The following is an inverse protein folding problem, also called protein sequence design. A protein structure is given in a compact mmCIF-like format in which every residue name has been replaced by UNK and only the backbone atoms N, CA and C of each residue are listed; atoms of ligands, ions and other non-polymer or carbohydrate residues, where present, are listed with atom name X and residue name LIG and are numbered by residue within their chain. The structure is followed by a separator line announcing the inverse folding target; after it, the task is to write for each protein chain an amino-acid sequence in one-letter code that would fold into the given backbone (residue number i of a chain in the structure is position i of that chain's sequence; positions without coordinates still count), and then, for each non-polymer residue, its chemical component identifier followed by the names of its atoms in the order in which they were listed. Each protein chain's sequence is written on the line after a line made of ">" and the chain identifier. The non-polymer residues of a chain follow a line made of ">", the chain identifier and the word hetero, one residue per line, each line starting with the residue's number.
data_IF_452009220969
#
_entry.id   IF_452009220969
#
_cell.length_a   1.000
_cell.length_b   1.000
_cell.length_c   1.000
_cell.angle_alpha   90.00
_cell.angle_beta   90.00
_cell.angle_gamma   90.00
#
_symmetry.space_group_name_H-M   'P 1'
#
loop_
_entity.id
_entity.type
_entity.pdbx_description
1 polymer ?
#
# COMPACT_ATOMS: atom_id res chain seq x y z
N UNK A 1 -28.33 -9.34 4.04
CA UNK A 1 -28.43 -8.79 5.55
C UNK A 1 -26.95 -8.50 6.25
N UNK A 2 -26.26 -7.15 6.41
CA UNK A 2 -25.38 -7.32 7.52
C UNK A 2 -25.65 -7.68 9.09
N UNK A 3 -24.59 -8.59 9.49
CA UNK A 3 -25.04 -8.85 11.19
C UNK A 3 -23.75 -7.84 11.64
N UNK A 4 -24.48 -6.84 12.70
CA UNK A 4 -23.12 -6.86 13.17
C UNK A 4 -22.95 -7.39 14.65
N UNK A 5 -21.42 -7.66 14.94
CA UNK A 5 -21.10 -8.37 16.50
C UNK A 5 -21.20 -7.10 17.30
N UNK A 6 -21.10 -7.79 18.51
CA UNK A 6 -21.06 -6.88 19.84
C UNK A 6 -19.50 -6.06 19.86
N UNK A 7 -18.38 -6.65 19.12
CA UNK A 7 -17.13 -6.31 19.41
C UNK A 7 -17.04 -5.43 18.06
N UNK A 8 -16.48 -3.73 18.65
CA UNK A 8 -16.00 -2.83 17.36
C UNK A 8 -15.19 -2.97 15.90
N UNK A 9 -15.29 -2.54 15.40
CA UNK A 9 -14.14 -3.23 14.32
C UNK A 9 -12.71 -3.48 14.47
N UNK A 10 -12.14 -1.82 15.48
CA UNK A 10 -11.01 -2.05 15.42
C UNK A 10 -10.62 -3.30 16.48
N UNK A 11 -10.96 -3.85 17.68
CA UNK A 11 -10.99 -4.98 18.39
C UNK A 11 -11.45 -6.38 17.48
N UNK A 12 -12.21 -6.22 16.71
CA UNK A 12 -12.29 -7.07 15.51
C UNK A 12 -10.96 -7.29 14.61
N UNK A 13 -10.43 -6.23 14.38
CA UNK A 13 -8.86 -6.08 13.30
C UNK A 13 -8.13 -7.02 14.39
N UNK A 14 -7.64 -6.25 15.70
CA UNK A 14 -6.91 -6.64 16.42
C UNK A 14 -6.36 -8.26 16.79
N UNK A 15 -7.85 -9.07 17.16
CA UNK A 15 -8.46 -10.09 16.95
C UNK A 15 -7.41 -11.01 15.97
N UNK A 16 -8.27 -10.22 14.99
CA UNK A 16 -7.73 -11.26 13.37
C UNK A 16 -6.20 -11.36 13.08
N UNK A 17 -5.60 -9.57 13.36
CA UNK A 17 -4.21 -10.15 13.94
C UNK A 17 -3.19 -10.99 14.72
N UNK A 18 -4.10 -10.77 16.23
CA UNK A 18 -3.38 -11.83 16.74
C UNK A 18 -3.78 -13.57 16.25
N UNK A 19 -4.82 -13.61 16.18
CA UNK A 19 -4.83 -15.09 15.36
C UNK A 19 -4.03 -15.33 14.17
N UNK A 20 -3.52 -14.38 12.95
CA UNK A 20 -2.29 -14.53 12.12
C UNK A 20 -0.97 -14.87 12.91
N UNK A 21 -0.44 -13.89 13.73
CA UNK A 21 0.69 -14.09 14.35
C UNK A 21 1.03 -15.26 15.52
N UNK A 22 -0.41 -16.21 15.79
CA UNK A 22 -0.48 -17.04 16.52
C UNK A 22 -0.12 -18.17 15.82
N UNK A 23 -1.09 -18.37 14.16
CA UNK A 23 -1.24 -19.48 13.54
C UNK A 23 -0.52 -19.51 12.26
N UNK A 24 0.99 -18.48 11.91
CA UNK A 24 1.63 -18.73 10.89
C UNK A 24 3.20 -18.28 11.52
N UNK A 25 3.89 -18.97 11.48
CA UNK A 25 5.38 -18.94 11.65
C UNK A 25 6.10 -17.26 10.98
N UNK A 26 5.36 -17.09 9.77
CA UNK A 26 6.29 -16.32 8.82
C UNK A 26 4.93 -15.44 8.21
N UNK A 27 4.97 -14.04 8.66
CA UNK A 27 4.42 -12.68 8.54
C UNK A 27 4.91 -11.79 7.52
N UNK A 28 4.16 -11.11 6.49
CA UNK A 28 4.81 -10.26 6.22
C UNK A 28 3.43 -9.65 5.79
N UNK A 29 3.71 -7.74 5.12
CA UNK A 29 2.53 -7.38 4.54
C UNK A 29 3.17 -6.14 3.69
N UNK A 30 1.92 -6.87 2.80
CA UNK A 30 2.33 -5.52 1.62
C UNK A 30 1.40 -4.19 1.76
N UNK A 31 2.65 -3.41 1.42
CA UNK A 31 2.70 -1.91 1.77
C UNK A 31 2.63 -0.81 -0.22
N UNK A 32 1.52 -0.12 0.19
CA UNK A 32 1.68 0.87 -0.47
C UNK A 32 1.89 2.08 -0.93
N UNK A 33 1.94 2.27 0.69
CA UNK A 33 2.06 3.89 0.89
C UNK A 33 0.84 4.61 1.38
N UNK A 34 -0.54 3.75 0.77
CA UNK A 34 -1.59 4.32 1.36
C UNK A 34 -2.47 3.99 2.75
N UNK A 35 -3.05 4.87 2.89
CA UNK A 35 -3.73 5.19 3.96
C UNK A 35 -4.15 3.70 4.36
N UNK A 36 -5.06 2.69 3.82
CA UNK A 36 -5.68 1.82 4.31
C UNK A 36 -4.42 0.76 4.43
N UNK A 37 -3.41 0.33 3.78
CA UNK A 37 -2.79 -0.72 3.98
C UNK A 37 -1.64 0.09 4.94
N UNK A 38 -1.33 1.36 5.70
CA UNK A 38 -0.27 2.30 6.50
C UNK A 38 -1.05 2.26 8.04
N UNK A 39 -2.63 1.94 7.84
CA UNK A 39 -3.23 1.93 8.70
C UNK A 39 -2.89 0.70 9.56
N UNK A 40 -3.53 -0.62 8.96
CA UNK A 40 -3.44 -2.05 9.00
C UNK A 40 -1.64 -2.79 9.19
N UNK A 41 -0.63 -2.01 8.96
CA UNK A 41 0.59 -2.58 9.39
C UNK A 41 0.83 -1.48 10.87
N UNK A 42 0.19 -0.16 11.50
CA UNK A 42 0.62 0.18 12.49
C UNK A 42 -0.64 -0.41 13.37
N UNK A 43 -1.49 -1.02 13.00
CA UNK A 43 -2.47 -1.71 14.09
C UNK A 43 -1.52 -3.10 14.10
N UNK A 44 -0.75 -3.77 13.03
CA UNK A 44 -0.15 -5.12 13.33
C UNK A 44 1.03 -4.57 13.97
N UNK A 45 1.73 -3.68 13.96
CA UNK A 45 2.95 -3.36 14.50
C UNK A 45 2.68 -3.31 16.54
N UNK A 46 1.22 -2.31 16.47
CA UNK A 46 0.98 -2.37 17.93
C UNK A 46 0.63 -4.34 18.41
N UNK A 47 0.46 -4.47 17.94
CA UNK A 47 -0.31 -6.30 18.33
C UNK A 47 0.88 -7.08 18.30
N UNK A 48 1.69 -6.85 17.35
CA UNK A 48 2.99 -7.89 17.38
C UNK A 48 3.92 -7.44 18.51
N UNK A 49 4.01 -6.26 18.92
CA UNK A 49 4.90 -5.59 19.91
C UNK A 49 4.29 -6.39 21.62
N UNK A 50 3.27 -6.64 21.54
CA UNK A 50 2.02 -7.50 22.50
C UNK A 50 2.36 -8.45 22.57
N UNK A 51 2.95 -8.99 21.20
CA UNK A 51 2.93 -10.58 21.13
C UNK A 51 4.29 -11.44 21.43
N UNK A 52 5.34 -10.23 20.90
CA UNK A 52 7.23 -10.86 20.98
C UNK A 52 6.97 -11.19 19.84
N UNK A 53 6.42 -10.22 18.92
CA UNK A 53 6.68 -11.08 17.46
C UNK A 53 7.07 -9.80 16.69
N UNK A 54 7.67 -10.51 15.29
CA UNK A 54 8.18 -9.81 14.37
C UNK A 54 7.22 -9.88 13.07
N UNK A 55 7.34 -9.43 12.55
CA UNK A 55 6.87 -9.32 10.82
C UNK A 55 7.89 -8.92 9.59
N UNK A 56 7.63 -8.97 8.45
CA UNK A 56 8.37 -8.67 7.08
C UNK A 56 7.46 -7.26 6.59
N UNK A 57 8.23 -6.46 5.25
CA UNK A 57 7.30 -5.69 4.96
C UNK A 57 7.61 -5.87 3.43
N UNK A 58 6.72 -5.74 2.35
CA UNK A 58 7.06 -5.88 1.02
C UNK A 58 6.41 -4.74 0.58
N UNK A 59 7.72 -3.73 0.12
CA UNK A 59 7.19 -2.91 -0.63
C UNK A 59 7.45 -2.91 -2.04
N UNK A 60 6.43 -2.78 -2.96
CA UNK A 60 6.49 -2.46 -4.49
C UNK A 60 6.77 -1.04 -4.94
N UNK A 61 8.13 -0.16 -5.05
CA UNK A 61 8.01 0.71 -5.73
C UNK A 61 7.71 1.38 -6.43
N UNK A 62 7.12 2.32 -7.20
CA UNK A 62 6.68 3.16 -8.65
C UNK A 62 7.45 4.32 -8.42
N UNK A 63 7.62 4.20 -9.64
CA UNK A 63 9.09 5.03 -9.99
C UNK A 63 8.66 6.73 -9.88
N UNK A 64 6.93 6.57 -10.06
CA UNK A 64 6.53 8.07 -9.82
C UNK A 64 5.66 8.59 -8.58
N UNK A 65 6.04 7.82 -7.30
CA UNK A 65 5.70 7.79 -6.40
C UNK A 65 5.76 9.27 -5.89
N UNK A 66 4.89 9.85 -4.78
CA UNK A 66 4.93 11.51 -4.12
C UNK A 66 5.71 11.43 -2.97
N UNK A 67 6.71 12.24 -2.79
CA UNK A 67 7.53 12.68 -1.97
C UNK A 67 6.64 12.89 -0.86
N UNK A 68 6.06 12.82 -0.58
CA UNK A 68 5.02 12.76 1.14
C UNK A 68 4.78 11.09 0.98
N UNK A 69 4.74 10.36 0.39
CA UNK A 69 4.47 8.79 -0.16
C UNK A 69 5.80 8.07 0.13
N UNK A 70 7.07 8.59 0.24
CA UNK A 70 8.08 8.05 0.06
C UNK A 70 8.60 8.50 1.44
N UNK A 71 8.30 9.64 1.60
CA UNK A 71 8.30 10.05 3.64
C UNK A 71 7.91 9.14 4.22
N UNK A 72 6.63 9.00 4.33
CA UNK A 72 5.55 7.78 4.77
C UNK A 72 6.30 6.45 4.50
N UNK A 73 6.68 5.83 3.78
CA UNK A 73 7.13 4.53 3.42
C UNK A 73 8.28 4.54 4.04
N UNK A 74 9.22 5.66 4.46
CA UNK A 74 10.36 5.44 5.06
C UNK A 74 9.75 5.20 6.87
N UNK A 75 9.05 6.07 7.25
CA UNK A 75 8.46 6.16 8.75
C UNK A 75 7.37 4.78 8.89
N UNK A 76 7.41 4.18 8.26
CA UNK A 76 6.83 2.98 8.23
C UNK A 76 7.92 2.12 8.41
N UNK A 77 8.92 1.93 7.78
CA UNK A 77 10.10 1.19 7.62
C UNK A 77 10.46 1.08 9.12
N UNK A 78 10.42 1.74 9.71
CA UNK A 78 11.24 2.19 10.80
C UNK A 78 10.26 1.98 12.26
N UNK A 79 9.41 1.23 11.77
CA UNK A 79 8.44 0.46 13.06
C UNK A 79 9.51 -0.78 13.40
N UNK A 80 9.30 -0.70 14.77
CA UNK A 80 10.61 -1.62 16.04
C UNK A 80 9.95 -3.32 15.34
N UNK A 81 9.22 -3.93 14.99
CA UNK A 81 8.39 -5.03 14.98
C UNK A 81 8.73 -5.47 13.85
N UNK A 82 9.12 -4.08 13.00
CA UNK A 82 9.70 -4.69 11.52
C UNK A 82 10.92 -5.96 11.42
N UNK A 83 11.09 -6.97 11.27
CA UNK A 83 12.26 -7.48 10.90
C UNK A 83 12.91 -7.26 9.69
N UNK A 84 12.47 -7.63 8.59
CA UNK A 84 12.71 -7.13 7.14
C UNK A 84 12.00 -6.26 6.15
N UNK A 85 12.52 -5.68 5.49
CA UNK A 85 11.98 -4.70 4.20
C UNK A 85 12.50 -5.41 3.09
N UNK A 86 11.48 -5.83 1.93
CA UNK A 86 11.78 -6.31 0.67
C UNK A 86 11.15 -5.08 -0.26
N UNK A 87 11.73 -4.00 -0.21
CA UNK A 87 11.91 -2.94 -1.00
C UNK A 87 11.50 -2.92 -2.55
N UNK A 88 11.46 -3.62 -3.39
CA UNK A 88 11.41 -3.67 -4.89
C UNK A 88 11.43 -2.26 -5.63
N UNK A 89 12.62 -1.99 -6.40
CA UNK A 89 12.40 -0.93 -7.61
C UNK A 89 12.72 -1.92 -9.09
N UNK A 90 11.82 -2.66 -9.55
CA UNK A 90 11.95 -2.99 -10.64
C UNK A 90 11.35 -2.58 -12.14
N UNK A 91 12.00 -2.80 -12.95
CA UNK A 91 11.33 -2.52 -14.35
C UNK A 91 9.66 -3.34 -14.80
N UNK A 92 8.59 -2.65 -14.65
CA UNK A 92 7.15 -3.28 -14.36
C UNK A 92 6.72 -1.89 -15.42
N UNK A 93 5.66 -3.17 -16.10
CA UNK A 93 4.86 -1.85 -16.92
C UNK A 93 3.73 -1.53 -16.40
N UNK A 94 3.66 0.03 -15.89
CA UNK A 94 2.31 0.72 -15.03
C UNK A 94 1.14 1.74 -16.05
N UNK A 95 0.34 1.62 -15.96
CA UNK A 95 -0.38 1.94 -16.87
C UNK A 95 -1.06 3.98 -16.64
N UNK A 96 -0.58 4.34 -17.76
CA UNK A 96 -0.12 5.63 -18.40
C UNK A 96 -1.85 6.37 -18.52
N UNK A 97 -2.33 6.76 -17.75
CA UNK A 97 -3.86 7.53 -18.28
C UNK A 97 -3.99 8.88 -18.15
N UNK A 98 -2.73 9.06 -18.61
CA UNK A 98 -2.82 10.73 -19.26
C UNK A 98 -2.31 10.53 -20.80
N UNK A 99 -1.90 9.61 -21.27
CA UNK A 99 -1.22 9.69 -22.29
C UNK A 99 -2.32 8.51 -23.38
N UNK A 100 -2.86 8.82 -24.31
CA UNK A 100 -3.96 7.95 -25.57
C UNK A 100 -2.95 7.60 -26.34
N UNK A 101 -1.50 7.76 -26.68
CA UNK A 101 -0.44 7.42 -27.37
C UNK A 101 0.72 6.74 -26.88
N UNK A 102 0.61 6.80 -25.10
CA UNK A 102 1.24 6.19 -24.32
C UNK A 102 0.94 5.80 -23.53
N UNK A 103 0.17 4.76 -23.50
CA UNK A 103 -0.86 4.00 -22.69
C UNK A 103 -0.17 3.07 -21.16
N UNK A 104 1.09 2.87 -21.29
CA UNK A 104 1.89 2.69 -20.72
C UNK A 104 2.93 3.09 -20.72
N UNK A 105 4.17 2.84 -19.25
CA UNK A 105 5.15 3.34 -18.86
C UNK A 105 6.14 2.00 -18.26
N UNK A 106 7.36 1.98 -18.64
CA UNK A 106 7.90 1.05 -17.98
C UNK A 106 8.78 1.68 -16.95
N UNK A 107 8.52 1.49 -15.61
CA UNK A 107 8.77 1.81 -14.34
C UNK A 107 10.58 1.70 -13.98
N UNK A 108 11.19 2.68 -13.20
CA UNK A 108 12.50 2.16 -13.09
C UNK A 108 13.35 1.20 -14.30
N UNK A 109 13.59 1.62 -15.55
CA UNK A 109 13.70 1.24 -16.90
C UNK A 109 15.35 2.39 -16.87
N UNK A 110 16.06 1.42 -16.85
CA UNK A 110 17.79 1.46 -16.64
C UNK A 110 18.42 2.27 -17.81
N UNK A 111 17.42 2.02 -18.71
CA UNK A 111 17.70 2.33 -20.22
C UNK A 111 16.96 3.78 -20.74
N UNK A 112 16.01 4.08 -19.37
CA UNK A 112 15.52 5.44 -19.55
C UNK A 112 16.10 6.24 -18.29
N UNK A 113 17.08 6.19 -17.71
CA UNK A 113 17.49 6.45 -15.98
C UNK A 113 16.64 7.90 -16.16
N UNK A 114 17.60 8.62 -17.36
CA UNK A 114 17.70 10.12 -17.30
C UNK A 114 15.89 10.95 -16.95
N UNK A 115 14.72 10.00 -17.73
CA UNK A 115 13.57 10.00 -17.51
C UNK A 115 13.16 10.03 -16.43
N UNK A 116 13.81 9.30 -15.68
CA UNK A 116 13.17 9.17 -14.11
C UNK A 116 13.04 10.31 -13.71
N UNK A 117 11.20 10.21 -12.42
CA UNK A 117 10.96 11.07 -11.70
C UNK A 117 11.55 11.20 -10.53
N UNK A 118 12.43 10.23 -9.86
CA UNK A 118 12.93 10.95 -8.46
C UNK A 118 14.37 9.22 -8.72
N UNK A 119 15.10 9.68 -7.49
CA UNK A 119 16.02 8.48 -7.43
C UNK A 119 15.54 7.31 -6.99
N UNK A 120 16.28 6.40 -7.35
CA UNK A 120 15.81 5.06 -6.48
C UNK A 120 15.84 5.29 -5.06
N UNK A 121 15.53 4.95 -4.12
CA UNK A 121 15.45 4.69 -2.70
C UNK A 121 17.07 3.55 -2.37
N UNK A 122 17.90 4.05 -1.61
CA UNK A 122 19.02 3.31 -1.01
C UNK A 122 19.59 2.15 -0.68
N UNK A 123 18.02 1.72 -0.22
CA UNK A 123 17.94 0.40 0.06
C UNK A 123 17.23 -0.66 -0.78
N UNK A 124 16.66 0.27 -1.54
CA UNK A 124 15.77 -0.84 -2.54
C UNK A 124 16.65 -1.88 -3.12
N UNK A 125 15.95 -2.63 -3.67
CA UNK A 125 16.31 -4.15 -4.35
C UNK A 125 16.11 -3.67 -5.84
N UNK A 126 16.89 -3.34 -6.58
CA UNK A 126 17.08 -3.12 -8.32
C UNK A 126 16.65 -4.27 -8.67
N UNK A 127 17.25 -4.42 -10.17
CA UNK A 127 17.27 -5.36 -11.01
C UNK A 127 18.41 -5.89 -10.60
N UNK A 128 19.74 -5.60 -10.59
CA UNK A 128 21.00 -5.64 -10.39
C UNK A 128 21.09 -6.40 -8.90
N UNK A 129 20.10 -6.45 -8.14
CA UNK A 129 20.39 -6.83 -6.67
C UNK A 129 19.49 -8.37 -6.84
N UNK A 130 19.27 -8.70 -7.75
CA UNK A 130 18.39 -9.88 -7.62
C UNK A 130 19.14 -11.01 -7.57
N UNK A 131 18.94 -12.36 -6.90
CA UNK A 131 19.40 -13.62 -6.96
C UNK A 131 18.94 -14.67 -8.04
N UNK A 132 19.34 -15.24 -8.50
CA UNK A 132 19.04 -16.23 -9.40
C UNK A 132 17.16 -16.91 -8.84
N UNK A 133 16.95 -16.96 -8.07
CA UNK A 133 15.51 -17.50 -7.63
C UNK A 133 14.65 -16.47 -7.52
N UNK A 134 14.77 -14.80 -6.76
CA UNK A 134 13.89 -13.83 -7.42
C UNK A 134 14.39 -13.23 -8.97
N UNK A 135 15.19 -13.57 -9.38
CA UNK A 135 15.29 -13.42 -10.96
C UNK A 135 14.13 -14.51 -11.56
N UNK A 136 14.02 -15.61 -11.04
CA UNK A 136 13.04 -16.56 -11.93
C UNK A 136 11.57 -15.63 -11.71
N UNK A 137 11.43 -15.96 -10.72
CA UNK A 137 9.93 -15.14 -10.27
C UNK A 137 10.14 -13.69 -10.69
N UNK A 138 10.64 -12.73 -11.27
CA UNK A 138 10.92 -11.63 -11.85
C UNK A 138 10.53 -11.85 -13.77
N UNK A 139 11.25 -12.51 -14.12
CA UNK A 139 10.87 -13.26 -15.48
C UNK A 139 9.74 -14.06 -15.62
N UNK A 140 9.12 -14.56 -15.14
CA UNK A 140 8.17 -15.28 -15.48
C UNK A 140 7.03 -14.64 -14.59
N UNK A 141 7.11 -13.31 -14.03
CA UNK A 141 6.12 -12.16 -13.67
C UNK A 141 6.14 -11.13 -15.41
N UNK A 142 7.03 -11.63 -16.41
CA UNK A 142 6.51 -10.99 -17.76
C UNK A 142 6.32 -9.38 -17.42
N UNK A 143 7.43 -8.59 -16.64
CA UNK A 143 7.00 -7.14 -16.29
C UNK A 143 5.62 -7.03 -15.65
N UNK A 144 4.80 -7.84 -15.29
CA UNK A 144 3.32 -7.82 -14.59
C UNK A 144 3.82 -7.68 -13.20
N UNK A 145 3.65 -6.20 -12.38
CA UNK A 145 3.48 -6.14 -11.10
C UNK A 145 2.83 -7.14 -10.59
N UNK A 146 1.19 -7.60 -10.76
CA UNK A 146 0.62 -8.50 -9.74
C UNK A 146 1.00 -9.68 -10.16
N UNK A 147 1.28 -9.82 -11.33
CA UNK A 147 2.29 -11.72 -11.67
C UNK A 147 2.94 -11.57 -10.34
N UNK A 148 3.87 -10.67 -10.26
CA UNK A 148 5.38 -10.67 -9.60
C UNK A 148 5.04 -10.63 -8.22
N UNK A 149 3.97 -9.91 -7.41
CA UNK A 149 3.63 -10.36 -6.23
C UNK A 149 2.91 -11.22 -5.66
N UNK A 150 1.90 -12.08 -6.78
CA UNK A 150 1.80 -13.10 -6.82
C UNK A 150 2.80 -14.15 -6.28
N UNK A 151 3.58 -14.18 -7.21
CA UNK A 151 5.16 -15.58 -7.21
C UNK A 151 5.53 -15.35 -6.02
N UNK A 152 6.07 -14.04 -5.50
CA UNK A 152 6.53 -12.84 -4.36
C UNK A 152 6.47 -14.38 -3.32
N UNK A 153 4.88 -14.28 -3.10
CA UNK A 153 4.65 -14.78 -2.40
C UNK A 153 4.35 -16.19 -2.01
N UNK A 154 5.29 -17.02 -2.79
CA UNK A 154 5.26 -18.54 -3.42
C UNK A 154 7.08 -18.55 -3.01
N UNK A 155 8.07 -17.70 -3.86
CA UNK A 155 9.23 -17.23 -3.24
C UNK A 155 9.40 -16.97 -1.47
N UNK A 156 8.47 -16.45 -1.27
CA UNK A 156 9.17 -16.43 0.48
C UNK A 156 8.50 -17.23 0.74
N UNK A 157 7.56 -18.70 0.83
CA UNK A 157 7.87 -19.58 0.97
C UNK A 157 8.60 -20.30 1.11
N UNK A 158 9.16 -20.45 -0.39
CA UNK A 158 10.51 -21.34 -0.57
C UNK A 158 11.54 -20.52 0.34
N UNK A 159 11.84 -19.22 0.64
CA UNK A 159 12.98 -18.69 1.49
C UNK A 159 12.48 -19.23 2.89
N UNK A 160 11.37 -19.19 3.23
CA UNK A 160 11.21 -19.76 4.38
C UNK A 160 10.85 -21.22 4.47
N UNK A 161 11.81 -22.03 4.02
CA UNK A 161 12.05 -23.28 3.93
C UNK A 161 10.56 -24.13 3.50
N UNK A 162 9.78 -23.60 2.70
CA UNK A 162 8.48 -23.91 2.58
C UNK A 162 7.58 -23.94 3.85
N UNK A 163 7.59 -23.24 4.54
CA UNK A 163 6.89 -23.13 6.06
C UNK A 163 5.57 -22.12 5.52
N UNK A 164 4.26 -22.29 6.39
CA UNK A 164 3.39 -21.70 6.19
C UNK A 164 3.73 -20.26 6.25
N UNK A 165 2.96 -19.57 5.36
CA UNK A 165 3.17 -17.63 5.23
C UNK A 165 2.37 -17.26 5.12
N UNK A 166 2.02 -15.69 6.03
CA UNK A 166 0.53 -15.12 5.47
C UNK A 166 0.97 -13.81 5.04
N UNK A 167 0.02 -13.11 3.91
CA UNK A 167 0.20 -11.90 3.62
C UNK A 167 -0.74 -11.12 3.83
N UNK A 168 -0.20 -9.65 4.79
CA UNK A 168 -1.51 -9.00 4.87
C UNK A 168 -1.69 -7.89 3.99
N UNK A 169 -2.79 -7.96 3.55
CA UNK A 169 -2.99 -6.88 2.47
C UNK A 169 -4.29 -6.10 2.65
N UNK A 170 -4.28 -4.98 2.29
CA UNK A 170 -4.80 -3.52 3.06
C UNK A 170 -6.44 -3.28 2.08
N UNK A 171 -6.76 -4.19 2.15
CA UNK A 171 -8.14 -4.42 0.55
C UNK A 171 -9.48 -4.25 2.04
N UNK A 172 -10.25 -3.18 1.87
CA UNK A 172 -11.59 -2.91 2.10
C UNK A 172 -12.96 -3.14 1.66
N UNK A 173 -13.78 -3.77 2.21
CA UNK A 173 -14.76 -4.29 1.49
C UNK A 173 -15.99 -3.17 0.68
N UNK A 174 -15.82 -1.63 1.33
CA UNK A 174 -16.29 -0.68 1.19
C UNK A 174 -15.69 -0.07 -0.47
N UNK A 175 -15.04 -0.40 -0.86
CA UNK A 175 -13.80 -0.01 -1.95
C UNK A 175 -14.59 -0.27 -3.16
N UNK A 176 -14.91 -1.54 -3.56
CA UNK A 176 -16.00 -2.01 -4.81
C UNK A 176 -16.51 -3.14 -4.22
N UNK A 177 -17.45 -3.74 -5.07
CA UNK A 177 -18.48 -4.77 -5.41
C UNK A 177 -17.27 -5.94 -5.48
N UNK A 178 -16.34 -6.50 -6.76
CA UNK A 178 -15.55 -7.19 -6.51
C UNK A 178 -14.67 -7.18 -5.58
N UNK A 179 -14.08 -6.44 -4.42
CA UNK A 179 -13.19 -6.53 -3.59
C UNK A 179 -14.60 -6.95 -2.15
N UNK A 180 -15.46 -6.34 -2.43
CA UNK A 180 -16.78 -7.51 -1.36
C UNK A 180 -16.76 -8.77 -1.85
N UNK A 181 -17.24 -9.36 -3.32
CA UNK A 181 -17.37 -10.30 -3.65
C UNK A 181 -16.26 -11.63 -3.43
N UNK A 182 -14.98 -11.36 -3.77
CA UNK A 182 -13.59 -11.72 -2.98
C UNK A 182 -13.51 -12.66 -1.74
N UNK A 183 -13.63 -11.15 -1.02
CA UNK A 183 -13.54 -11.65 0.21
C UNK A 183 -14.82 -12.24 0.45
N UNK A 184 -15.73 -11.97 0.84
CA UNK A 184 -16.55 -13.45 1.26
C UNK A 184 -17.66 -14.06 0.19
N UNK A 185 -16.41 -14.38 -0.69
CA UNK A 185 -16.38 -15.97 -1.42
C UNK A 185 -16.51 -16.84 -0.42
N UNK A 186 -17.02 -17.83 -0.69
CA UNK A 186 -16.08 -19.33 0.43
C UNK A 186 -15.01 -19.95 -0.23
N UNK A 187 -14.96 -19.52 -1.43
CA UNK A 187 -13.31 -20.14 -2.58
C UNK A 187 -12.28 -19.82 -1.46
N UNK A 188 -11.52 -21.36 -1.36
CA UNK A 188 -10.04 -20.76 -0.92
C UNK A 188 -10.16 -20.31 0.92
N UNK A 189 -11.03 -20.34 1.59
CA UNK A 189 -11.23 -19.79 3.07
C UNK A 189 -10.20 -20.83 3.58
N UNK A 190 -9.10 -20.25 4.40
CA UNK A 190 -8.35 -20.71 5.01
C UNK A 190 -9.10 -20.98 6.45
N UNK A 191 -9.42 -22.43 6.94
CA UNK A 191 -10.23 -22.34 8.52
C UNK A 191 -11.68 -21.67 8.44
N UNK A 192 -12.27 -21.75 6.78
CA UNK A 192 -13.98 -21.43 6.89
C UNK A 192 -13.81 -19.91 7.37
N UNK A 193 -12.15 -19.19 7.51
CA UNK A 193 -12.17 -17.63 8.07
C UNK A 193 -12.38 -16.58 6.64
N UNK A 194 -13.53 -16.14 5.98
CA UNK A 194 -13.58 -15.60 5.04
C UNK A 194 -12.40 -14.43 4.71
N UNK A 195 -12.07 -13.87 5.52
CA UNK A 195 -10.97 -12.93 6.07
C UNK A 195 -9.35 -13.25 5.56
N UNK A 196 -9.51 -14.57 5.45
CA UNK A 196 -7.98 -15.59 4.92
C UNK A 196 -8.21 -16.16 4.09
N UNK A 197 -7.45 -15.78 2.89
CA UNK A 197 -7.84 -16.70 1.38
C UNK A 197 -6.17 -17.26 1.11
N UNK A 198 -6.26 -18.47 1.03
CA UNK A 198 -5.21 -19.61 0.10
C UNK A 198 -5.35 -19.14 -1.07
N UNK A 199 -3.98 -18.90 -1.54
CA UNK A 199 -3.63 -18.10 -3.02
C UNK A 199 -4.19 -19.08 -3.36
N UNK A 200 -3.42 -20.90 -3.59
CA UNK A 200 -4.23 -22.24 -4.12
C UNK A 200 -4.64 -23.05 -3.47
N UNK A 201 -5.90 -23.95 -4.13
CA UNK A 201 -6.32 -24.81 -3.20
C UNK A 201 -5.68 -25.62 -1.99
N UNK A 202 -4.42 -25.74 -2.56
CA UNK A 202 -3.36 -26.66 -1.45
C UNK A 202 -2.32 -25.84 -0.73
N UNK A 203 -2.05 -24.58 -0.89
CA UNK A 203 -1.05 -23.95 -0.39
C UNK A 203 -1.12 -23.39 0.57
N UNK A 204 0.13 -23.20 1.54
CA UNK A 204 0.21 -22.79 3.17
C UNK A 204 0.34 -21.61 3.05
N UNK A 205 0.58 -20.86 2.06
CA UNK A 205 0.50 -19.12 1.21
C UNK A 205 -1.26 -18.83 1.68
N UNK A 206 -0.80 -17.88 2.24
CA UNK A 206 -2.41 -17.26 2.61
C UNK A 206 -2.11 -15.90 2.33
N UNK A 207 -3.86 -14.57 2.20
CA UNK A 207 -3.73 -13.79 1.79
C UNK A 207 -4.54 -13.23 3.52
N UNK A 208 -4.55 -12.38 4.19
CA UNK A 208 -5.59 -12.41 4.84
C UNK A 208 -5.63 -10.47 5.08
N UNK A 209 -7.04 -10.48 5.20
CA UNK A 209 -7.38 -8.78 5.65
C UNK A 209 -7.87 -8.30 6.65
N UNK A 210 -7.43 -8.02 7.46
CA UNK A 210 -7.94 -7.91 8.66
C UNK A 210 -8.79 -6.60 9.21
N UNK A 211 -8.53 -5.65 8.21
CA UNK A 211 -9.55 -4.98 8.08
C UNK A 211 -10.65 -4.44 7.47
N UNK A 212 -11.06 -5.77 7.03
CA UNK A 212 -11.88 -5.89 5.70
C UNK A 212 -12.90 -5.06 5.42
N UNK A 213 -13.46 -4.88 6.55
CA UNK A 213 -14.97 -4.41 7.40
C UNK A 213 -14.64 -3.27 7.83
N UNK A 214 -13.74 -2.51 7.71
CA UNK A 214 -13.30 -1.64 8.00
C UNK A 214 -13.91 -0.13 6.87
N UNK A 215 -14.54 0.68 7.60
CA UNK A 215 -15.20 2.06 6.60
C UNK A 215 -14.16 2.91 6.54
N UNK A 216 -14.29 4.51 6.16
CA UNK A 216 -13.43 5.11 5.21
C UNK A 216 -13.48 6.23 6.72
N UNK A 217 -13.87 5.98 7.56
CA UNK A 217 -13.81 6.86 8.78
C UNK A 217 -13.46 5.91 9.48
N UNK A 218 -13.43 4.58 9.82
CA UNK A 218 -12.94 4.05 10.26
C UNK A 218 -11.20 4.20 10.49
N UNK A 219 -10.56 4.00 9.07
CA UNK A 219 -9.56 3.79 8.88
C UNK A 219 -8.73 5.38 9.48
N UNK A 220 -9.23 6.49 9.37
CA UNK A 220 -9.07 8.02 9.66
C UNK A 220 -9.43 8.18 11.58
N UNK A 221 -10.10 7.29 11.92
CA UNK A 221 -10.73 7.21 13.02
C UNK A 221 -9.41 6.40 13.78
N UNK A 222 -9.06 5.04 13.40
CA UNK A 222 -7.79 4.69 14.07
C UNK A 222 -6.53 5.69 13.86
N UNK A 223 -6.15 6.67 12.79
CA UNK A 223 -4.88 6.84 12.64
C UNK A 223 -5.39 8.11 13.82
N UNK A 224 -6.41 8.83 14.08
CA UNK A 224 -6.75 9.89 15.34
C UNK A 224 -7.15 9.55 16.62
N UNK A 225 -6.95 8.38 16.58
CA UNK A 225 -7.12 7.47 18.06
C UNK A 225 -6.14 7.00 18.46
N UNK A 226 -5.00 6.69 17.60
CA UNK A 226 -3.20 6.21 18.37
C UNK A 226 -2.30 7.50 17.96
N UNK A 227 -2.75 8.18 17.23
CA UNK A 227 -1.94 9.34 16.82
C UNK A 227 -0.86 9.14 16.07
N UNK A 228 -1.00 7.99 14.90
CA UNK A 228 -0.21 7.86 14.20
C UNK A 228 0.15 8.51 12.95
N UNK A 229 1.56 8.29 12.46
CA UNK A 229 2.00 8.95 11.42
C UNK A 229 0.73 8.76 9.97
N UNK A 230 0.62 9.91 9.61
CA UNK A 230 0.06 10.08 8.32
C UNK A 230 0.69 10.09 7.43
N UNK A 231 0.36 9.38 5.74
CA UNK A 231 0.99 10.36 4.25
C UNK A 231 0.33 11.55 4.38
N UNK A 232 1.82 12.58 4.33
CA UNK A 232 1.44 13.76 4.14
C UNK A 232 0.56 14.36 2.88
N UNK A 233 0.26 13.11 2.05
CA UNK A 233 -0.41 13.64 0.61
C UNK A 233 -1.73 13.86 0.70
N UNK A 234 -2.19 12.79 2.06
CA UNK A 234 -3.30 13.02 2.45
C UNK A 234 -3.94 14.78 3.47
N UNK A 235 -3.14 14.83 4.35
CA UNK A 235 -3.16 16.69 4.80
C UNK A 235 -3.38 17.64 3.97
N UNK A 236 -2.59 16.97 2.77
CA UNK A 236 -2.59 18.61 1.34
C UNK A 236 -3.78 18.16 1.14
N UNK A 237 -4.44 17.23 0.45
CA UNK A 237 -5.94 17.03 0.14
C UNK A 237 -6.95 17.28 1.13
N UNK A 238 -6.87 17.61 2.11
CA UNK A 238 -7.89 17.92 3.28
C UNK A 238 -7.43 19.47 3.30
N UNK A 239 -6.33 20.10 3.28
CA UNK A 239 -5.90 21.15 3.49
C UNK A 239 -6.75 21.31 1.99
N UNK A 240 -6.99 21.00 0.92
CA UNK A 240 -7.39 21.67 -0.20
C UNK A 240 -9.13 21.12 -0.29
N UNK A 241 -9.55 21.03 0.94
CA UNK A 241 -10.89 20.84 1.38
C UNK A 241 -11.57 19.27 0.58
N UNK A 242 -10.00 18.73 0.03
CA UNK A 242 -10.82 17.17 -0.68
C UNK A 242 -11.44 16.20 0.61
N UNK A 243 -12.86 15.90 -0.04
CA UNK A 243 -13.42 14.72 1.32
C UNK A 243 -12.94 13.79 1.95
N UNK A 244 -12.55 13.23 2.90
CA UNK A 244 -12.57 11.68 3.45
C UNK A 244 -12.21 10.62 2.02
N UNK A 245 -13.65 10.39 1.78
CA UNK A 245 -13.88 9.69 1.00
C UNK A 245 -13.70 9.55 -0.26
N UNK A 246 -12.98 10.74 -1.04
CA UNK A 246 -12.43 10.76 -1.86
C UNK A 246 -10.78 10.90 -2.08
N UNK A 247 -10.44 10.66 -0.68
CA UNK A 247 -8.75 10.33 -0.62
C UNK A 247 -8.46 9.44 -0.74
N UNK A 248 -8.05 9.42 -1.97
CA UNK A 248 -7.03 8.31 -2.52
C UNK A 248 -5.94 8.70 -3.32
N UNK A 249 -5.01 7.55 -3.22
CA UNK A 249 -3.65 7.11 -3.24
C UNK A 249 -3.70 6.32 -4.77
N UNK A 250 -3.37 6.58 -5.85
CA UNK A 250 -3.40 4.84 -6.75
C UNK A 250 -2.28 5.89 -7.59
N UNK A 251 -1.63 5.01 -8.11
CA UNK A 251 -0.72 5.14 -9.90
C UNK A 251 -1.48 6.50 -10.56
N UNK A 252 -0.78 7.02 -10.97
CA UNK A 252 -0.98 8.20 -11.92
C UNK A 252 -2.41 7.78 -13.11
N UNK A 253 -3.28 7.98 -11.87
CA UNK A 253 -4.68 8.31 -12.55
C UNK A 253 -5.05 9.71 -12.44
N UNK A 254 -5.74 9.62 -13.76
CA UNK A 254 -6.23 11.78 -13.89
C UNK A 254 -7.24 11.45 -12.91
N UNK A 255 -7.54 11.76 -11.58
CA UNK A 255 -8.34 12.05 -11.01
C UNK A 255 -8.62 13.86 -11.25
N UNK A 256 -9.90 14.03 -11.37
CA UNK A 256 -10.77 14.93 -12.25
C UNK A 256 -10.25 16.24 -11.24
N UNK A 257 -9.51 16.22 -10.02
CA UNK A 257 -8.58 17.37 -9.46
C UNK A 257 -7.51 18.40 -9.93
N UNK A 258 -7.66 19.58 -10.46
CA UNK A 258 -7.02 20.45 -11.23
C UNK A 258 -5.31 20.10 -10.37
N UNK A 259 -5.33 19.74 -9.86
CA UNK A 259 -4.03 19.91 -8.36
C UNK A 259 -2.81 18.64 -8.38
N UNK A 260 -3.35 17.57 -9.12
CA UNK A 260 -2.19 16.30 -8.89
C UNK A 260 -1.74 15.94 -10.34
N UNK A 261 -1.84 17.64 -11.06
CA UNK A 261 -1.21 18.02 -11.97
C UNK A 261 0.61 18.12 -11.71
N UNK A 262 1.02 17.94 -11.12
CA UNK A 262 2.30 18.75 -10.69
C UNK A 262 3.50 17.67 -11.22
N UNK A 263 3.69 16.14 -10.12
CA UNK A 263 4.10 15.31 -11.31
C UNK A 263 4.01 14.89 -12.12
N UNK A 264 2.65 15.20 -12.65
CA UNK A 264 2.22 14.40 -14.48
C UNK A 264 2.47 15.71 -15.37
N UNK A 265 2.69 16.63 -14.84
CA UNK A 265 3.18 17.95 -16.06
C UNK A 265 5.03 17.92 -15.98
N UNK A 266 5.51 17.45 -14.98
CA UNK A 266 6.71 17.38 -14.84
C UNK A 266 7.18 15.72 -15.66
N UNK A 267 5.90 14.74 -15.85
CA UNK A 267 6.35 13.86 -16.33
C UNK A 267 6.48 13.78 -17.71
N UNK A 268 5.12 14.48 -18.03
CA UNK A 268 5.12 14.99 -19.70
C UNK A 268 6.11 15.44 -20.01
N UNK A 269 6.94 16.32 -19.66
CA UNK A 269 7.71 17.47 -19.61
C UNK A 269 8.92 16.48 -20.28
N UNK A 270 9.14 15.63 -19.24
CA UNK A 270 10.61 15.08 -18.65
C UNK A 270 10.77 13.92 -20.27
N UNK A 271 9.54 13.11 -21.04
CA UNK A 271 9.58 12.22 -21.79
C UNK A 271 8.65 13.21 -23.01
N UNK A 272 9.21 14.43 -23.08
CA UNK A 272 8.72 14.86 -24.45
C UNK A 272 7.24 15.39 -24.76
N UNK A 273 6.21 14.93 -24.23
CA UNK A 273 4.88 14.85 -24.45
C UNK A 273 4.08 15.56 -23.95
N UNK A 274 4.54 17.16 -23.79
CA UNK A 274 4.05 18.20 -23.79
C UNK A 274 4.21 19.37 -24.47
N UNK A 275 3.30 19.62 -25.64
CA UNK A 275 3.17 20.94 -26.31
C UNK A 275 4.11 22.55 -25.32
N UNK A 276 4.32 23.24 -25.65
CA UNK A 276 4.86 24.23 -24.75
C UNK A 276 3.82 25.16 -24.79
N UNK A 277 2.96 25.43 -23.79
CA UNK A 277 2.36 26.14 -22.90
C UNK A 277 1.61 26.53 -21.94
N UNK A 278 1.89 27.44 -20.96
CA UNK A 278 1.62 27.21 -19.93
C UNK A 278 2.09 26.33 -18.41
N UNK A 279 2.61 27.24 -17.74
CA UNK A 279 2.71 27.74 -15.88
C UNK A 279 4.42 27.49 -15.63
N UNK A 280 3.81 28.34 -14.66
CA UNK A 280 5.28 29.43 -14.54
C UNK A 280 5.79 28.43 -12.80
N UNK A 281 6.86 28.53 -12.80
CA UNK A 281 7.77 28.16 -11.49
C UNK A 281 6.96 27.61 -10.35
N UNK A 282 7.44 26.43 -9.81
CA UNK A 282 6.92 25.77 -8.48
C UNK A 282 7.81 27.28 -7.32
N UNK A 283 6.48 28.19 -6.94
CA UNK A 283 6.80 28.68 -5.95
C UNK A 283 6.81 27.59 -4.72
N UNK A 284 7.61 27.49 -3.90
CA UNK A 284 8.54 27.49 -2.58
C UNK A 284 7.05 28.09 -1.30
N UNK A 285 6.51 27.84 -1.29
CA UNK A 285 5.24 28.20 -0.80
C UNK A 285 5.41 27.79 1.04
N UNK A 286 6.59 28.14 1.99
CA UNK A 286 6.41 27.63 3.29
C UNK A 286 5.12 27.59 3.98
N UNK A 287 4.01 27.24 3.78
CA UNK A 287 2.87 27.15 4.67
C UNK A 287 2.47 25.66 5.58
N UNK A 288 3.10 26.12 6.81
CA UNK A 288 2.61 25.26 7.77
C UNK A 288 1.47 25.83 8.20
N UNK A 289 -0.08 25.23 8.02
CA UNK A 289 -1.25 25.16 8.95
C UNK A 289 -1.23 23.83 9.76
N UNK A 290 -1.75 23.90 11.38
CA UNK A 290 -1.86 23.09 12.61
C UNK A 290 -2.31 22.34 12.35
N UNK A 291 -1.57 21.13 12.93
CA UNK A 291 -1.74 19.48 13.29
C UNK A 291 -2.99 19.66 13.98
N UNK A 292 -3.82 20.20 15.37
CA UNK A 292 -4.82 20.51 15.61
C UNK A 292 -6.46 20.39 15.51
N UNK A 293 -6.39 21.19 14.09
CA UNK A 293 -8.13 21.08 13.50
C UNK A 293 -8.62 19.41 13.47
N UNK A 294 -7.40 19.18 12.60
CA UNK A 294 -7.80 17.57 12.35
C UNK A 294 -8.13 16.49 13.47
N UNK A 295 -7.12 16.76 14.37
CA UNK A 295 -7.53 15.79 15.83
C UNK A 295 -8.58 15.83 16.41
N UNK A 296 -9.54 17.31 16.35
CA UNK A 296 -10.66 17.64 17.20
C UNK A 296 -11.82 17.10 16.19
N UNK A 297 -11.82 17.24 14.62
CA UNK A 297 -13.33 16.93 14.44
C UNK A 297 -13.69 15.56 13.69
N UNK A 298 -12.30 14.68 14.06
CA UNK A 298 -12.75 12.87 14.09
C UNK A 298 -12.74 12.47 15.33
N UNK A 299 -12.26 13.33 16.50
CA UNK A 299 -12.78 13.09 17.71
C UNK A 299 -14.12 12.94 18.25
N UNK A 300 -14.70 13.87 17.41
CA UNK A 300 -16.36 14.40 17.30
C UNK A 300 -16.57 12.84 16.99
N UNK A 301 -16.83 12.96 15.70
CA UNK A 301 -17.24 11.57 15.36
C UNK A 301 -16.26 10.53 15.70
N UNK A 302 -18.18 9.60 16.66
CA UNK A 302 -17.40 8.42 17.26
C UNK A 302 -17.56 7.63 16.43
N UNK A 303 -15.96 7.51 15.60
CA UNK A 303 -15.76 5.81 15.25
C UNK A 303 -14.10 5.38 15.18
N UNK A 304 -14.54 5.02 15.94
CA UNK A 304 -14.03 3.16 16.79
C UNK A 304 -15.58 2.67 17.03
#
# INVERSE_FOLDING_TARGET
>A
MKKYCKDNVLEAAMTRLEYIFDTFPHVYFSFSGGKDSGAMIQLADQVARQKKKTFDLLILDIEANYDATRTFMEKIKALPTINQTFHFCLPFYEDNNTSVFQPQWLMWDEQEREKWVQMMPKDAISLADLDESLMEIYQSANMNPDKFLRNFAHWYANYHQCEPVACGVGIRTQESLYRYRSITSPKYNFRKQCWIKRQVADSMVVNFYPIYDWKTEDVWGAYAHFDWPINGFYEKLYDHGVPIHQMRICQLKVCNNEKAYTNMLWWNRKRGNASSTACQEPILVDCMPRRDYWRITIRESQVI
#
